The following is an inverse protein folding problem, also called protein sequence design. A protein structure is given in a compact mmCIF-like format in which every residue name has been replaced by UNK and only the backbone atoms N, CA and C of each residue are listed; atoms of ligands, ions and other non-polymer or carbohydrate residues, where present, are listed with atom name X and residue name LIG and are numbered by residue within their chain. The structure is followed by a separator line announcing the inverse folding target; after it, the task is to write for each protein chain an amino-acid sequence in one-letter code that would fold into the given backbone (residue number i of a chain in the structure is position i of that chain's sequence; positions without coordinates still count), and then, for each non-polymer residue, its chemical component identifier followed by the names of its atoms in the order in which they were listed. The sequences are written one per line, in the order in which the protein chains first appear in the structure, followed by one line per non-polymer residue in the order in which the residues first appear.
data_IF_920766566244
#
_entry.id   IF_920766566244
#
_cell.length_a   1.000
_cell.length_b   1.000
_cell.length_c   1.000
_cell.angle_alpha   90.00
_cell.angle_beta   90.00
_cell.angle_gamma   90.00
#
_symmetry.space_group_name_H-M   'P 1'
#
loop_
_entity.id
_entity.type
_entity.pdbx_description
1 polymer ?
#
# COMPACT_ATOMS: atom_id res chain seq x y z
N UNK A 1 8.92 3.21 -53.70
CA UNK A 1 9.64 4.28 -52.67
C UNK A 1 10.05 3.16 -51.76
N UNK A 2 11.06 2.79 -51.21
CA UNK A 2 10.99 1.97 -50.61
C UNK A 2 11.33 2.23 -49.07
N UNK A 3 10.33 2.06 -48.30
CA UNK A 3 10.16 2.67 -46.95
C UNK A 3 11.71 2.08 -45.67
N UNK A 4 12.43 1.95 -46.56
CA UNK A 4 14.18 1.12 -45.74
C UNK A 4 15.24 2.39 -45.96
N UNK A 5 14.75 3.71 -45.24
CA UNK A 5 15.64 4.49 -44.91
C UNK A 5 15.97 4.63 -43.87
N UNK A 6 17.51 4.45 -43.56
CA UNK A 6 18.39 4.19 -42.56
C UNK A 6 18.00 5.54 -41.19
N UNK A 7 17.86 6.44 -42.00
CA UNK A 7 18.10 8.10 -41.72
C UNK A 7 16.31 8.07 -40.94
N UNK A 8 15.67 6.81 -40.97
CA UNK A 8 14.67 7.01 -40.08
C UNK A 8 14.34 6.24 -38.98
N UNK A 9 15.47 5.83 -38.63
CA UNK A 9 15.66 4.82 -37.61
C UNK A 9 15.43 5.27 -36.36
N UNK A 10 14.14 5.15 -35.49
CA UNK A 10 14.39 6.00 -34.42
C UNK A 10 14.40 4.37 -33.48
N UNK A 11 15.31 4.10 -32.41
CA UNK A 11 15.42 3.40 -31.03
C UNK A 11 14.47 3.64 -30.37
N UNK A 12 13.66 2.79 -30.30
CA UNK A 12 12.44 2.90 -29.29
C UNK A 12 13.13 2.48 -27.76
N UNK A 13 12.89 3.25 -26.86
CA UNK A 13 13.34 3.02 -25.25
C UNK A 13 12.98 1.15 -24.83
N UNK A 14 13.74 0.90 -24.66
CA UNK A 14 13.32 -1.10 -23.94
C UNK A 14 12.61 -0.26 -22.68
N UNK A 15 11.12 -0.56 -22.99
CA UNK A 15 10.56 -0.44 -21.45
C UNK A 15 9.27 -1.74 -21.98
N UNK A 16 9.07 -1.99 -20.54
CA UNK A 16 8.15 -3.60 -20.46
C UNK A 16 6.93 -2.48 -19.78
N UNK A 17 5.45 -2.40 -20.38
CA UNK A 17 4.67 -2.04 -19.59
C UNK A 17 3.45 -2.89 -19.54
N UNK A 18 3.32 -3.13 -17.67
CA UNK A 18 2.33 -4.48 -17.74
C UNK A 18 0.58 -3.44 -17.07
N UNK A 19 -0.42 -3.93 -16.83
CA UNK A 19 -1.40 -3.35 -15.65
C UNK A 19 -2.10 -4.88 -15.15
N UNK A 20 -2.50 -5.22 -14.46
CA UNK A 20 -3.20 -6.50 -13.51
C UNK A 20 -4.63 -5.74 -15.29
N UNK A 21 -5.12 -7.36 -15.19
CA UNK A 21 -5.82 -8.35 -15.64
C UNK A 21 -7.37 -7.31 -15.18
N UNK A 22 -8.35 -6.79 -16.02
CA UNK A 22 -9.90 -6.84 -15.46
C UNK A 22 -10.26 -7.61 -14.95
N UNK A 23 -10.29 -8.56 -15.10
CA UNK A 23 -10.91 -9.78 -14.21
C UNK A 23 -10.46 -10.15 -12.67
N UNK A 24 -8.73 -9.85 -12.65
CA UNK A 24 -8.08 -10.18 -11.94
C UNK A 24 -8.62 -9.13 -10.70
N UNK A 25 -8.67 -7.65 -11.08
CA UNK A 25 -9.20 -6.36 -10.33
C UNK A 25 -10.44 -6.84 -9.97
N UNK A 26 -11.62 -7.30 -10.77
CA UNK A 26 -12.93 -7.58 -10.51
C UNK A 26 -13.17 -8.92 -8.85
N UNK A 27 -11.88 -9.75 -9.13
CA UNK A 27 -11.90 -10.62 -8.08
C UNK A 27 -10.96 -10.05 -6.71
N UNK A 28 -10.44 -9.37 -7.26
CA UNK A 28 -9.29 -8.53 -5.96
C UNK A 28 -9.40 -6.88 -5.78
N UNK A 29 -10.88 -6.66 -5.78
CA UNK A 29 -10.94 -5.09 -6.19
C UNK A 29 -10.10 -4.33 -5.04
N UNK A 30 -9.67 -4.79 -3.89
CA UNK A 30 -8.98 -4.31 -2.96
C UNK A 30 -7.33 -4.27 -2.96
N UNK A 31 -6.87 -4.80 -4.27
CA UNK A 31 -5.62 -5.16 -4.34
C UNK A 31 -5.57 -4.02 -5.93
N UNK A 32 -4.76 -2.74 -4.68
CA UNK A 32 -4.50 -1.78 -5.80
C UNK A 32 -2.82 -2.28 -6.55
N UNK A 33 -2.97 -1.67 -7.65
CA UNK A 33 -1.48 -1.46 -8.25
C UNK A 33 -0.75 -0.43 -7.61
N UNK A 34 -0.83 0.52 -7.06
CA UNK A 34 -0.02 1.69 -6.08
C UNK A 34 0.76 1.13 -5.14
N UNK A 35 -0.33 0.19 -4.53
CA UNK A 35 0.59 -0.88 -3.74
C UNK A 35 1.75 -1.83 -3.84
N UNK A 36 1.54 -2.44 -5.49
CA UNK A 36 2.58 -2.99 -6.01
C UNK A 36 3.78 -1.80 -6.15
N UNK A 37 3.52 -0.75 -6.98
CA UNK A 37 4.59 0.39 -7.27
C UNK A 37 5.71 0.52 -5.87
N UNK A 38 4.50 0.65 -4.69
CA UNK A 38 5.42 1.23 -3.11
C UNK A 38 5.94 -0.05 -2.74
N UNK A 39 5.63 -1.08 -2.83
CA UNK A 39 6.45 -2.27 -1.92
C UNK A 39 7.97 -2.84 -3.14
N UNK A 40 7.27 -2.68 -4.65
CA UNK A 40 8.47 -2.71 -5.32
C UNK A 40 9.55 -1.60 -5.50
N UNK A 41 9.58 -0.87 -4.82
CA UNK A 41 10.13 0.76 -4.50
C UNK A 41 11.40 0.20 -3.29
N UNK A 42 10.68 -0.67 -1.93
CA UNK A 42 11.07 -0.70 -0.87
C UNK A 42 12.41 -1.54 -1.53
N UNK A 43 12.10 -2.49 -2.26
CA UNK A 43 12.85 -3.22 -2.71
C UNK A 43 13.92 -3.13 -3.46
N UNK A 44 13.74 -1.55 -3.65
CA UNK A 44 14.74 -1.15 -4.81
C UNK A 44 14.50 -1.24 -6.35
N UNK A 45 13.25 -1.49 -6.60
CA UNK A 45 12.89 -1.30 -8.29
C UNK A 45 12.36 -0.18 -8.84
N UNK A 46 12.36 0.80 -9.68
CA UNK A 46 11.81 2.14 -9.52
C UNK A 46 11.29 2.14 -11.01
N UNK A 47 10.11 2.02 -10.81
CA UNK A 47 8.93 2.23 -11.79
C UNK A 47 8.33 3.37 -12.03
N UNK A 48 8.24 4.41 -13.29
CA UNK A 48 7.19 5.02 -13.52
C UNK A 48 6.30 5.23 -13.31
N UNK A 49 5.39 5.79 -12.31
CA UNK A 49 4.13 6.54 -12.29
C UNK A 49 3.42 6.18 -13.07
N UNK A 50 2.21 5.53 -13.53
CA UNK A 50 1.46 5.77 -14.50
C UNK A 50 0.80 6.61 -14.98
N UNK A 51 0.07 6.74 -16.04
CA UNK A 51 -0.91 7.85 -16.37
C UNK A 51 -2.48 7.95 -15.52
N UNK A 52 -2.67 8.96 -15.46
CA UNK A 52 -3.57 9.67 -13.86
C UNK A 52 -4.86 8.61 -14.17
N UNK A 53 -5.07 8.17 -15.09
CA UNK A 53 -6.37 7.41 -15.42
C UNK A 53 -6.59 5.80 -15.63
N UNK A 54 -5.02 5.14 -15.55
CA UNK A 54 -4.69 4.07 -16.16
C UNK A 54 -3.42 3.39 -14.94
N UNK A 55 -3.60 2.64 -14.02
CA UNK A 55 -2.44 2.08 -13.20
C UNK A 55 -1.83 1.49 -13.94
N UNK A 56 -0.53 2.07 -14.69
CA UNK A 56 0.30 1.12 -15.21
C UNK A 56 1.14 0.76 -14.55
N UNK A 57 2.03 -0.18 -14.52
CA UNK A 57 3.47 -0.62 -14.03
C UNK A 57 4.58 -0.31 -15.51
N UNK A 58 5.66 0.43 -15.43
CA UNK A 58 6.29 0.35 -16.74
C UNK A 58 7.76 -0.04 -16.04
N UNK A 59 8.47 -0.50 -16.66
CA UNK A 59 9.77 -1.31 -16.30
C UNK A 59 10.89 -0.75 -17.37
N UNK A 60 11.60 0.44 -17.29
CA UNK A 60 12.67 0.50 -18.04
C UNK A 60 14.02 -0.31 -17.79
N UNK A 61 14.13 -1.17 -18.94
CA UNK A 61 15.03 -2.27 -18.97
C UNK A 61 16.34 -1.77 -19.84
N UNK A 62 17.46 -1.89 -19.07
CA UNK A 62 19.08 -1.06 -19.00
C UNK A 62 19.72 -2.02 -19.52
N UNK A 63 20.79 -1.97 -20.05
CA UNK A 63 21.99 -2.70 -19.98
C UNK A 63 22.96 -3.46 -19.28
N UNK A 64 22.78 -2.63 -17.91
CA UNK A 64 23.03 -2.72 -16.91
C UNK A 64 22.14 -4.05 -16.32
N UNK A 65 21.30 -4.05 -16.84
CA UNK A 65 20.00 -5.24 -16.00
C UNK A 65 20.36 -6.37 -16.87
N UNK A 66 21.19 -7.45 -15.68
CA UNK A 66 21.34 -8.68 -15.88
C UNK A 66 19.93 -9.59 -15.98
N UNK A 67 20.28 -10.60 -16.30
CA UNK A 67 19.43 -12.44 -16.79
C UNK A 67 18.40 -11.97 -15.10
N UNK A 68 19.94 -12.60 -14.62
CA UNK A 68 19.78 -12.43 -12.95
C UNK A 68 18.50 -11.44 -12.10
N UNK A 69 19.10 -10.22 -12.72
CA UNK A 69 18.14 -9.20 -12.59
C UNK A 69 16.60 -9.40 -12.92
N UNK A 70 16.70 -9.68 -13.85
CA UNK A 70 14.85 -10.00 -14.60
C UNK A 70 14.39 -10.86 -13.93
N UNK A 71 14.89 -11.85 -13.28
CA UNK A 71 14.75 -13.56 -12.70
C UNK A 71 14.32 -13.12 -11.10
N UNK A 72 14.74 -12.40 -10.48
CA UNK A 72 14.56 -11.40 -9.39
C UNK A 72 13.18 -10.69 -9.29
N UNK A 73 13.27 -9.54 -10.70
CA UNK A 73 12.42 -8.95 -10.50
C UNK A 73 11.02 -9.39 -10.80
N UNK A 74 10.74 -10.85 -11.85
CA UNK A 74 9.71 -11.60 -12.07
C UNK A 74 9.20 -12.39 -10.40
N UNK A 75 10.26 -12.82 -9.83
CA UNK A 75 10.19 -13.46 -8.12
C UNK A 75 9.12 -12.68 -7.49
N UNK A 76 9.46 -11.10 -7.56
CA UNK A 76 9.75 -9.83 -6.40
C UNK A 76 7.62 -9.33 -6.93
N UNK A 77 7.53 -9.35 -8.00
CA UNK A 77 6.23 -8.81 -8.24
C UNK A 77 5.33 -10.07 -8.20
N UNK A 78 5.94 -11.09 -8.36
CA UNK A 78 5.06 -12.81 -7.79
C UNK A 78 4.22 -12.59 -6.19
N UNK A 79 5.60 -12.37 -5.64
CA UNK A 79 5.70 -12.47 -4.13
C UNK A 79 4.89 -11.20 -3.17
N UNK A 80 4.88 -9.98 -3.99
CA UNK A 80 4.36 -8.88 -3.81
C UNK A 80 2.71 -9.05 -3.75
N UNK A 81 2.33 -9.91 -5.26
CA UNK A 81 0.98 -9.52 -5.64
C UNK A 81 0.22 -10.87 -4.65
N UNK A 82 1.26 -11.86 -4.52
CA UNK A 82 0.43 -12.75 -3.46
C UNK A 82 0.56 -12.56 -2.06
N UNK A 83 1.35 -12.07 -1.40
CA UNK A 83 1.21 -11.15 -0.30
C UNK A 83 0.29 -10.52 -0.16
N UNK A 84 -0.05 -9.30 -0.89
CA UNK A 84 -1.67 -8.40 -0.95
C UNK A 84 -2.55 -9.48 -1.45
N UNK A 85 -2.88 -10.49 -1.93
CA UNK A 85 -4.09 -10.93 -1.87
C UNK A 85 -4.73 -11.86 -0.54
N UNK A 86 -2.92 -12.40 0.01
CA UNK A 86 -3.34 -13.56 1.29
C UNK A 86 -3.56 -12.27 2.48
N UNK A 87 -2.94 -11.01 2.74
CA UNK A 87 -2.93 -10.25 3.41
C UNK A 87 -4.64 -9.26 3.66
N UNK A 88 -5.03 -9.10 2.47
CA UNK A 88 -6.45 -8.46 2.16
C UNK A 88 -7.55 -9.44 2.44
N UNK A 89 -7.38 -10.80 2.37
CA UNK A 89 -8.29 -12.05 2.22
C UNK A 89 -8.68 -12.16 4.12
N UNK A 90 -6.95 -12.04 4.75
CA UNK A 90 -7.58 -11.54 6.17
C UNK A 90 -8.34 -10.73 6.84
N UNK A 91 -7.51 -9.46 6.52
CA UNK A 91 -8.34 -8.27 6.70
C UNK A 91 -10.22 -7.87 6.25
N UNK A 92 -10.45 -8.97 5.22
CA UNK A 92 -11.96 -8.97 5.31
C UNK A 92 -12.65 -9.67 6.09
N UNK A 93 -12.19 -11.43 6.55
CA UNK A 93 -12.47 -12.11 7.50
C UNK A 93 -12.05 -11.24 8.66
N UNK A 94 -11.81 -10.45 8.96
CA UNK A 94 -11.76 -10.13 10.74
C UNK A 94 -12.46 -8.92 10.92
N UNK A 95 -13.80 -8.69 10.20
CA UNK A 95 -14.97 -8.05 10.31
C UNK A 95 -15.83 -8.82 11.56
N UNK A 96 -15.43 -8.86 12.82
CA UNK A 96 -15.82 -9.61 13.79
C UNK A 96 -15.34 -9.28 15.24
N UNK A 97 -14.41 -8.79 15.11
CA UNK A 97 -13.73 -8.42 16.90
C UNK A 97 -14.63 -7.45 17.44
N UNK A 98 -15.75 -7.32 18.58
CA UNK A 98 -16.19 -6.65 19.24
C UNK A 98 -15.27 -6.72 20.22
N UNK A 99 -14.80 -5.13 20.44
CA UNK A 99 -13.63 -5.18 21.91
C UNK A 99 -15.01 -4.68 22.94
N UNK A 100 -15.17 -5.76 23.97
CA UNK A 100 -15.61 -5.76 24.99
C UNK A 100 -15.67 -4.24 25.76
N UNK A 101 -14.33 -4.29 25.93
CA UNK A 101 -13.35 -3.29 26.92
C UNK A 101 -13.73 -1.90 26.69
N UNK A 102 -14.11 -1.04 26.20
CA UNK A 102 -14.67 0.46 26.45
C UNK A 102 -15.49 0.61 27.60
N UNK A 103 -16.34 -0.02 27.96
CA UNK A 103 -17.52 0.18 29.00
C UNK A 103 -17.32 0.23 30.34
N UNK A 104 -16.72 -0.54 30.91
CA UNK A 104 -15.70 -1.08 32.80
C UNK A 104 -15.07 0.23 33.21
N UNK A 105 -14.31 0.97 32.28
CA UNK A 105 -13.29 2.24 32.80
C UNK A 105 -13.67 3.38 33.24
N UNK A 106 -15.08 3.78 32.44
CA UNK A 106 -15.20 5.03 33.20
C UNK A 106 -16.71 4.93 34.38
N UNK A 107 -15.94 5.65 35.33
CA UNK A 107 -16.86 6.08 36.53
C UNK A 107 -18.39 6.44 36.42
N UNK A 108 -19.08 6.34 36.61
CA UNK A 108 -20.46 6.33 36.09
C UNK A 108 -21.05 7.66 36.88
N UNK A 109 -21.42 8.74 36.56
CA UNK A 109 -21.30 9.80 37.02
C UNK A 109 -22.43 10.17 37.89
N UNK A 110 -23.49 9.18 37.92
CA UNK A 110 -24.84 9.60 38.96
C UNK A 110 -24.04 8.56 39.98
N UNK A 111 -22.92 8.00 40.35
CA UNK A 111 -22.20 7.70 41.24
C UNK A 111 -21.72 9.31 42.52
N UNK A 112 -21.28 9.82 41.96
CA UNK A 112 -20.68 11.06 42.47
C UNK A 112 -21.79 12.00 42.64
N UNK A 113 -22.74 11.60 43.81
CA UNK A 113 -23.38 12.53 44.27
C UNK A 113 -23.08 14.30 44.50
N UNK A 114 -24.07 14.97 43.34
CA UNK A 114 -24.51 16.52 43.32
C UNK A 114 -24.95 17.10 44.72
N UNK A 115 -24.03 17.50 45.26
CA UNK A 115 -24.17 18.51 46.39
C UNK A 115 -23.48 19.37 46.66
N UNK A 116 -23.17 20.60 46.58
CA UNK A 116 -22.99 22.09 46.51
C UNK A 116 -22.16 22.73 47.57
N UNK A 117 -21.57 23.27 46.89
CA UNK A 117 -20.09 24.13 47.52
C UNK A 117 -18.64 23.57 47.79
N UNK A 118 -18.11 24.75 47.13
CA UNK A 118 -16.25 25.54 47.21
C UNK A 118 -15.65 24.69 46.75
N UNK A 119 -14.13 24.88 46.53
CA UNK A 119 -13.04 25.48 46.47
C UNK A 119 -12.20 24.95 45.22
N UNK A 120 -12.19 24.66 44.09
CA UNK A 120 -11.37 24.69 43.32
C UNK A 120 -9.96 24.93 43.54
N UNK A 121 -9.36 23.90 44.29
CA UNK A 121 -7.59 24.01 44.82
C UNK A 121 -7.03 22.88 43.86
N UNK A 122 -6.32 23.14 43.00
CA UNK A 122 -5.88 22.04 42.02
C UNK A 122 -5.22 20.99 42.35
N UNK A 123 -5.72 20.17 41.72
CA UNK A 123 -5.16 18.95 41.48
C UNK A 123 -3.92 18.59 40.10
N UNK A 124 -2.92 18.79 41.26
CA UNK A 124 -1.71 18.89 40.33
C UNK A 124 -1.49 17.63 39.43
N UNK A 125 -1.81 17.04 38.13
CA UNK A 125 -1.31 15.65 37.51
C UNK A 125 0.10 15.58 37.47
N UNK A 126 0.55 14.90 38.07
CA UNK A 126 2.09 14.46 38.27
C UNK A 126 1.88 13.50 37.46
N UNK A 127 2.62 13.17 36.08
CA UNK A 127 3.51 12.15 35.48
C UNK A 127 4.12 12.90 34.64
N UNK A 128 5.89 12.85 35.01
CA UNK A 128 7.10 12.42 33.82
C UNK A 128 6.88 11.81 33.19
N UNK A 129 7.00 11.74 32.10
CA UNK A 129 7.48 10.27 31.21
C UNK A 129 9.39 10.45 31.64
N UNK A 130 9.28 9.12 31.47
CA UNK A 130 10.67 8.25 31.68
C UNK A 130 11.83 8.29 30.07
#
# INVERSE_FOLDING_TARGET
MSGDDPELYQRGLPVVSFRLSDDFIKEYPYVKQSWIQSMLRTKGWIGPKGAEDVEILRIVVRETLSEDLVERLVVDILEITESLMTMMEAATSSKGSHQPDAEHGRPDQTNFGSSDRAEQQEQSTFSRQC
#
